data_IF_671017296293
#
_entry.id   IF_671017296293
#
_cell.length_a   1.000
_cell.length_b   1.000
_cell.length_c   1.000
_cell.angle_alpha   90.00
_cell.angle_beta   90.00
_cell.angle_gamma   90.00
#
_symmetry.space_group_name_H-M   'P 1'
#
loop_
_entity.id
_entity.type
_entity.pdbx_description
1 polymer ?
#
# COMPACT_ATOMS: atom_id res chain seq x y z
N UNK A 1 26.82 -29.47 -3.82
CA UNK A 1 25.42 -29.26 -4.19
C UNK A 1 24.58 -28.24 -3.49
N UNK A 2 23.95 -27.85 -4.23
CA UNK A 2 22.68 -26.39 -3.60
C UNK A 2 21.59 -27.41 -3.20
N UNK A 3 21.65 -27.02 -1.55
CA UNK A 3 20.46 -27.39 -0.53
C UNK A 3 19.47 -26.26 -1.50
N UNK A 4 18.03 -26.75 -1.65
CA UNK A 4 17.33 -25.92 -2.00
C UNK A 4 15.79 -26.12 -0.92
N UNK A 5 16.22 -25.09 0.06
CA UNK A 5 15.52 -24.63 1.51
C UNK A 5 14.58 -24.03 0.78
N UNK A 6 13.19 -24.13 0.55
CA UNK A 6 11.58 -23.70 0.49
C UNK A 6 11.69 -23.05 2.06
N UNK A 7 11.51 -21.53 2.61
CA UNK A 7 10.96 -21.21 3.49
C UNK A 7 9.54 -20.09 3.19
N UNK A 8 8.65 -21.03 3.52
CA UNK A 8 7.16 -20.64 3.64
C UNK A 8 6.92 -19.88 5.06
N UNK A 9 6.02 -18.80 4.66
CA UNK A 9 5.56 -17.70 6.15
C UNK A 9 3.96 -17.93 5.30
N UNK A 10 3.41 -17.62 7.14
CA UNK A 10 1.85 -18.05 6.95
C UNK A 10 1.51 -16.27 6.81
N UNK A 11 0.40 -16.22 6.08
CA UNK A 11 -0.05 -15.26 5.39
C UNK A 11 -1.57 -15.29 6.16
N UNK A 12 -2.37 -14.23 7.06
CA UNK A 12 -3.53 -14.35 7.13
C UNK A 12 -4.67 -13.48 6.13
N UNK A 13 -5.74 -13.67 6.07
CA UNK A 13 -6.32 -12.85 5.15
C UNK A 13 -7.98 -12.31 6.58
N UNK A 14 -7.82 -11.30 6.88
CA UNK A 14 -8.55 -10.24 7.42
C UNK A 14 -10.29 -10.00 7.29
N UNK A 15 -11.09 -9.86 7.81
CA UNK A 15 -12.51 -9.38 7.81
C UNK A 15 -12.32 -8.22 8.09
N UNK A 16 -12.85 -7.28 6.84
CA UNK A 16 -12.76 -5.72 6.51
C UNK A 16 -14.84 -6.05 6.83
N UNK A 17 -15.08 -4.66 7.49
CA UNK A 17 -16.47 -4.98 7.74
C UNK A 17 -16.81 -3.37 8.11
N UNK A 18 -18.11 -3.11 7.66
CA UNK A 18 -18.04 -1.28 7.39
C UNK A 18 -19.57 -1.48 7.35
N UNK A 19 -20.45 -1.33 8.38
CA UNK A 19 -21.70 -0.80 8.33
C UNK A 19 -22.24 0.26 8.31
N UNK A 20 -23.40 0.77 7.33
CA UNK A 20 -24.53 2.17 7.66
C UNK A 20 -25.24 2.15 8.85
N UNK A 21 -25.47 3.27 9.24
CA UNK A 21 -26.62 3.40 10.01
C UNK A 21 -28.09 3.04 9.62
N UNK A 22 -28.61 2.73 10.26
CA UNK A 22 -30.03 2.48 10.33
C UNK A 22 -30.64 3.71 9.86
N UNK A 23 -31.36 3.40 8.36
CA UNK A 23 -32.12 4.83 7.94
C UNK A 23 -33.51 4.00 8.01
N UNK A 24 -34.62 5.59 8.65
CA UNK A 24 -35.90 4.72 8.83
C UNK A 24 -36.70 5.18 7.38
N UNK A 25 -37.88 3.99 7.15
CA UNK A 25 -38.51 4.42 5.88
C UNK A 25 -38.74 6.13 5.49
N UNK A 26 -38.93 6.73 6.87
CA UNK A 26 -39.02 8.42 6.55
C UNK A 26 -37.62 8.62 5.80
N UNK A 27 -36.66 8.23 6.04
CA UNK A 27 -35.67 9.06 5.81
C UNK A 27 -34.85 8.64 4.07
N UNK A 28 -35.32 7.03 4.12
CA UNK A 28 -35.18 6.88 2.31
C UNK A 28 -36.05 7.44 1.63
N UNK A 29 -36.96 8.31 2.30
CA UNK A 29 -38.33 8.90 1.05
C UNK A 29 -37.91 9.81 1.11
N UNK A 30 -37.33 10.49 2.36
CA UNK A 30 -37.35 12.48 2.19
C UNK A 30 -35.85 12.69 1.21
N UNK A 31 -36.26 14.10 -0.02
CA UNK A 31 -35.02 14.67 0.04
C UNK A 31 -34.69 15.82 0.63
N UNK A 32 -33.44 15.66 0.74
CA UNK A 32 -32.59 16.39 2.17
C UNK A 32 -31.63 17.52 1.46
N UNK A 33 -31.51 18.49 1.55
CA UNK A 33 -31.15 19.79 0.75
C UNK A 33 -30.95 19.68 -0.70
N UNK A 34 -31.93 19.17 -1.15
CA UNK A 34 -31.37 19.39 -2.81
C UNK A 34 -30.99 17.88 -3.29
N UNK A 35 -30.62 17.32 -2.51
CA UNK A 35 -29.73 15.81 -2.36
C UNK A 35 -30.95 14.85 -3.03
N UNK A 36 -30.99 14.10 -4.18
CA UNK A 36 -32.08 13.18 -4.40
C UNK A 36 -32.25 12.23 -3.86
N UNK A 37 -31.04 11.72 -3.20
CA UNK A 37 -30.79 9.92 -2.47
C UNK A 37 -29.79 10.51 -1.47
N UNK A 38 -30.11 10.56 -0.23
CA UNK A 38 -28.89 11.07 0.41
C UNK A 38 -29.01 9.59 0.48
N UNK A 39 -29.20 8.24 0.69
CA UNK A 39 -28.65 6.94 1.10
C UNK A 39 -27.79 6.60 0.06
N UNK A 40 -27.69 6.97 -1.22
CA UNK A 40 -26.61 6.78 -1.92
C UNK A 40 -25.22 6.97 -1.93
N UNK A 41 -25.65 8.91 -1.69
CA UNK A 41 -24.43 9.65 -0.99
C UNK A 41 -23.89 8.98 -0.16
N UNK A 42 -24.60 8.48 0.92
CA UNK A 42 -23.61 7.92 2.42
C UNK A 42 -23.23 6.45 2.06
N UNK A 43 -23.90 5.55 1.12
CA UNK A 43 -23.12 4.52 0.34
C UNK A 43 -22.05 4.80 -0.25
N UNK A 44 -21.72 5.51 -1.03
CA UNK A 44 -20.31 6.10 -1.57
C UNK A 44 -19.54 6.55 -0.55
N UNK A 45 -19.54 7.37 0.64
CA UNK A 45 -18.46 7.65 1.51
C UNK A 45 -18.26 6.06 2.55
N UNK A 46 -19.34 5.92 2.64
CA UNK A 46 -19.42 4.26 3.20
C UNK A 46 -17.91 3.25 2.63
N UNK A 47 -18.09 3.37 1.20
CA UNK A 47 -17.72 2.06 0.50
C UNK A 47 -16.07 2.84 0.01
N UNK A 48 -15.93 4.30 0.16
CA UNK A 48 -14.47 5.22 0.19
C UNK A 48 -14.05 4.86 1.61
N UNK A 49 -14.43 4.93 2.96
CA UNK A 49 -13.87 4.07 3.86
C UNK A 49 -13.49 3.05 3.94
N UNK A 50 -14.51 2.40 3.57
CA UNK A 50 -14.20 0.63 3.25
C UNK A 50 -13.25 0.71 2.69
N UNK A 51 -12.75 1.25 1.72
CA UNK A 51 -11.39 0.88 0.70
C UNK A 51 -9.80 1.58 1.51
N UNK A 52 -9.94 2.53 2.10
CA UNK A 52 -9.30 3.20 2.45
C UNK A 52 -8.89 2.45 3.86
N UNK A 53 -9.79 1.68 4.64
CA UNK A 53 -9.57 0.50 5.74
C UNK A 53 -8.81 -0.35 5.29
N UNK A 54 -8.56 -1.22 3.85
CA UNK A 54 -8.32 -2.06 3.18
C UNK A 54 -6.60 -1.69 2.92
N UNK A 55 -6.80 -0.42 2.18
CA UNK A 55 -5.27 0.03 2.15
C UNK A 55 -4.15 0.43 3.22
N UNK A 56 -4.76 0.97 4.71
CA UNK A 56 -4.35 0.80 5.69
C UNK A 56 -3.66 -0.53 6.19
N UNK A 57 -4.84 -1.06 6.26
CA UNK A 57 -4.38 -2.71 6.82
C UNK A 57 -3.62 -3.25 5.87
N UNK A 58 -3.05 -3.12 4.32
CA UNK A 58 -2.60 -3.58 3.58
C UNK A 58 -1.10 -3.18 3.76
N UNK A 59 -0.72 -1.71 3.99
CA UNK A 59 -0.01 -0.65 4.11
C UNK A 59 0.84 -1.13 5.71
N UNK A 60 0.20 -0.87 6.73
CA UNK A 60 0.93 -1.43 8.00
C UNK A 60 0.36 -2.52 8.79
N UNK A 61 -0.45 -3.37 8.29
CA UNK A 61 -0.87 -4.46 9.22
C UNK A 61 0.47 -5.24 10.24
N UNK A 62 -0.19 -5.96 10.77
CA UNK A 62 1.39 -6.45 11.66
C UNK A 62 1.01 -7.90 11.54
N UNK A 63 0.62 -8.37 11.16
CA UNK A 63 0.50 -9.96 10.78
C UNK A 63 0.32 -11.22 12.05
N UNK A 64 -0.83 -10.64 12.03
CA UNK A 64 -1.02 -11.85 13.86
C UNK A 64 -1.79 -12.57 13.57
N UNK A 65 -2.21 -14.12 14.04
CA UNK A 65 -3.68 -14.81 14.32
C UNK A 65 -3.41 -14.97 15.66
N UNK A 66 -4.71 -14.97 16.36
CA UNK A 66 -4.68 -15.53 17.93
C UNK A 66 -4.57 -16.61 17.69
N UNK A 67 -3.35 -17.05 19.26
CA UNK A 67 -3.27 -18.19 19.35
C UNK A 67 -4.03 -19.37 19.66
N UNK A 68 -5.42 -19.12 19.66
CA UNK A 68 -6.73 -20.23 20.57
C UNK A 68 -6.32 -21.27 19.49
N UNK A 69 -6.43 -22.27 20.14
CA UNK A 69 -6.48 -23.56 19.45
C UNK A 69 -8.30 -23.96 19.99
N UNK A 70 -8.84 -23.03 20.44
CA UNK A 70 -10.00 -23.54 20.89
C UNK A 70 -11.05 -22.60 20.46
N UNK A 71 -10.67 -21.46 19.36
CA UNK A 71 -11.42 -20.17 19.27
C UNK A 71 -12.50 -21.04 18.13
N UNK A 72 -14.01 -20.97 18.18
CA UNK A 72 -14.82 -21.41 16.67
C UNK A 72 -14.35 -20.33 16.43
N UNK A 73 -13.96 -18.84 16.27
CA UNK A 73 -13.47 -17.54 15.64
C UNK A 73 -12.72 -17.26 15.78
N UNK A 74 -11.44 -17.66 14.75
CA UNK A 74 -9.81 -16.88 15.19
C UNK A 74 -10.16 -15.66 14.68
N UNK A 75 -9.38 -14.55 15.62
CA UNK A 75 -8.81 -13.75 15.40
C UNK A 75 -7.95 -13.37 14.13
N UNK A 76 -7.70 -12.64 12.91
CA UNK A 76 -6.90 -12.99 12.13
C UNK A 76 -6.49 -11.45 11.46
N UNK A 77 -5.15 -10.91 11.34
CA UNK A 77 -4.85 -9.34 10.90
C UNK A 77 -3.80 -10.22 9.57
N UNK A 78 -4.31 -9.19 8.70
CA UNK A 78 -3.26 -9.48 7.28
C UNK A 78 -1.82 -8.26 7.83
N UNK A 79 -0.74 -9.45 6.75
CA UNK A 79 0.44 -8.87 6.70
C UNK A 79 0.26 -7.64 5.64
N UNK A 80 0.95 -5.93 6.29
CA UNK A 80 1.12 -5.12 5.65
C UNK A 80 2.59 -4.93 5.33
N UNK A 81 2.77 -4.86 3.67
CA UNK A 81 4.06 -4.51 3.11
C UNK A 81 5.16 -3.70 3.82
N UNK A 82 4.81 -2.07 4.60
CA UNK A 82 6.25 -1.75 5.67
C UNK A 82 6.02 -2.69 6.86
N UNK A 83 5.11 -3.11 8.05
CA UNK A 83 6.00 -4.22 8.77
C UNK A 83 6.49 -5.94 8.45
N UNK A 84 6.00 -5.88 7.63
CA UNK A 84 7.04 -7.03 6.68
C UNK A 84 7.77 -6.78 6.04
N UNK A 85 8.45 -5.87 5.09
CA UNK A 85 9.43 -5.35 4.87
C UNK A 85 10.65 -5.13 5.61
N UNK A 86 10.05 -4.41 6.65
CA UNK A 86 10.57 -3.40 8.00
C UNK A 86 11.48 -5.31 8.52
N UNK A 87 10.72 -6.04 9.06
CA UNK A 87 11.33 -7.60 9.44
C UNK A 87 11.84 -8.59 8.67
N UNK A 88 11.74 -8.46 7.60
CA UNK A 88 12.02 -9.75 6.59
C UNK A 88 12.93 -9.38 5.33
N UNK A 89 12.21 -7.54 4.76
CA UNK A 89 13.25 -7.26 3.37
C UNK A 89 14.52 -5.88 4.07
N UNK A 90 15.32 -5.69 2.99
CA UNK A 90 15.91 -4.53 3.33
C UNK A 90 15.41 -3.14 3.51
N UNK A 91 16.00 -2.67 4.37
CA UNK A 91 15.75 -1.46 5.39
C UNK A 91 17.50 -0.45 4.65
N UNK A 92 17.10 0.37 4.48
CA UNK A 92 18.19 1.40 4.01
C UNK A 92 17.92 2.73 4.92
N UNK A 93 18.82 3.29 5.71
CA UNK A 93 18.68 4.67 6.56
C UNK A 93 19.84 5.62 5.51
N UNK A 94 18.95 6.74 5.19
CA UNK A 94 19.18 7.78 4.92
C UNK A 94 18.92 9.16 5.50
N UNK A 95 20.21 9.75 5.40
CA UNK A 95 20.03 11.36 5.91
C UNK A 95 19.50 12.68 5.09
N UNK A 96 18.90 13.42 5.24
CA UNK A 96 18.47 14.79 4.61
C UNK A 96 19.63 15.71 4.30
N UNK A 97 20.24 15.92 5.16
CA UNK A 97 21.84 16.08 5.21
C UNK A 97 22.94 15.80 4.66
N UNK A 98 23.15 14.38 4.80
CA UNK A 98 24.37 14.04 4.53
C UNK A 98 24.83 13.25 3.56
N UNK A 99 23.22 12.38 2.75
CA UNK A 99 23.39 11.66 2.13
C UNK A 99 22.51 12.28 0.50
N UNK A 100 23.91 12.09 -0.41
CA UNK A 100 23.62 12.74 -1.53
C UNK A 100 23.06 11.43 -2.20
N UNK A 101 23.49 11.73 -3.70
CA UNK A 101 22.77 11.13 -4.52
C UNK A 101 24.04 9.95 -4.58
N UNK A 102 25.16 9.75 -4.34
CA UNK A 102 25.99 8.91 -4.40
C UNK A 102 25.38 7.73 -3.43
N UNK A 103 25.12 8.42 -2.21
CA UNK A 103 24.31 7.13 -0.91
C UNK A 103 22.96 6.41 -1.41
N UNK A 104 22.28 7.08 -2.26
CA UNK A 104 21.61 6.51 -3.05
C UNK A 104 21.34 5.84 -4.05
N UNK A 105 22.63 6.27 -5.07
CA UNK A 105 23.08 4.66 -5.60
C UNK A 105 23.79 3.93 -5.22
N UNK A 106 24.24 4.17 -3.77
CA UNK A 106 24.99 2.59 -3.48
C UNK A 106 23.87 1.78 -2.60
N UNK A 107 22.33 2.16 -2.32
CA UNK A 107 21.17 1.84 -1.89
C UNK A 107 20.63 1.23 -2.81
N UNK A 108 20.72 1.74 -4.56
CA UNK A 108 20.13 1.25 -5.19
C UNK A 108 20.68 -0.22 -6.31
N UNK A 109 21.91 -0.23 -6.18
CA UNK A 109 23.18 -1.13 -6.22
C UNK A 109 22.91 -2.36 -5.70
N UNK A 110 22.55 -2.46 -4.14
CA UNK A 110 22.42 -3.83 -3.50
C UNK A 110 20.94 -4.13 -3.51
N UNK A 111 19.80 -2.84 -3.64
CA UNK A 111 18.32 -3.33 -3.84
C UNK A 111 18.18 -3.76 -5.35
N UNK A 112 18.65 -3.64 -6.31
CA UNK A 112 18.65 -3.92 -7.48
C UNK A 112 19.73 -5.48 -7.66
N UNK A 113 20.15 -5.52 -6.87
CA UNK A 113 21.10 -7.27 -7.06
C UNK A 113 20.08 -8.66 -7.52
N UNK A 114 20.86 -8.95 -8.57
CA UNK A 114 19.85 -9.88 -9.24
C UNK A 114 19.85 -11.25 -8.65
N UNK A 115 20.54 -11.56 -7.81
CA UNK A 115 20.79 -12.53 -7.14
C UNK A 115 19.19 -13.49 -6.34
N UNK A 116 18.34 -12.69 -6.31
CA UNK A 116 16.63 -12.97 -5.87
C UNK A 116 15.38 -12.74 -7.08
N UNK A 117 15.89 -12.93 -8.34
CA UNK A 117 15.27 -12.86 -8.97
C UNK A 117 14.13 -11.77 -9.31
N UNK A 118 15.30 -10.55 -8.53
CA UNK A 118 14.34 -9.06 -8.79
C UNK A 118 13.98 -8.25 -10.23
N UNK A 119 13.09 -7.66 -10.34
CA UNK A 119 12.91 -7.08 -11.76
C UNK A 119 13.29 -5.94 -11.55
N UNK A 120 13.55 -5.49 -12.76
CA UNK A 120 14.34 -4.03 -13.13
C UNK A 120 13.34 -2.80 -12.82
N UNK A 121 12.11 -2.95 -12.66
CA UNK A 121 10.92 -2.09 -12.34
C UNK A 121 10.25 -2.48 -10.85
N UNK A 122 10.29 -1.32 -10.27
CA UNK A 122 9.92 -1.26 -8.71
C UNK A 122 8.89 0.32 -8.94
N UNK A 123 7.34 -0.03 -8.04
CA UNK A 123 6.57 0.72 -7.63
C UNK A 123 7.42 1.06 -6.21
N UNK A 124 7.24 2.42 -6.13
CA UNK A 124 7.72 3.40 -4.82
C UNK A 124 6.89 4.35 -4.39
N UNK A 125 6.41 3.34 -3.19
CA UNK A 125 5.25 4.54 -2.40
C UNK A 125 6.05 5.37 -1.35
N UNK A 126 5.98 7.03 -1.64
CA UNK A 126 6.48 7.61 -1.07
C UNK A 126 5.18 8.61 -0.25
N UNK A 127 6.18 8.87 1.08
CA UNK A 127 5.77 10.43 1.28
C UNK A 127 6.08 12.08 0.59
N UNK A 128 5.41 12.80 0.94
CA UNK A 128 5.41 13.99 0.31
C UNK A 128 6.53 14.71 0.62
N UNK A 129 6.87 14.31 1.96
CA UNK A 129 8.37 15.22 1.82
C UNK A 129 9.53 14.15 1.45
N UNK A 130 9.43 13.13 1.08
CA UNK A 130 10.54 12.22 0.74
C UNK A 130 10.52 12.83 -1.07
N UNK A 131 9.45 13.07 -1.68
CA UNK A 131 9.22 13.01 -2.85
C UNK A 131 9.84 14.45 -3.45
N UNK A 132 9.32 15.76 -2.18
CA UNK A 132 10.44 16.88 -2.04
C UNK A 132 12.03 16.50 -1.79
N UNK A 133 12.16 16.49 -1.31
CA UNK A 133 13.33 15.84 -1.08
C UNK A 133 14.96 15.50 -2.62
N UNK A 134 14.34 14.40 -2.68
CA UNK A 134 13.88 13.35 -4.20
C UNK A 134 14.17 14.79 -5.38
N UNK A 135 13.45 15.71 -5.56
CA UNK A 135 13.50 16.42 -6.37
C UNK A 135 14.20 17.63 -6.15
N UNK A 136 14.80 17.66 -5.13
CA UNK A 136 15.82 19.08 -4.84
C UNK A 136 17.38 18.18 -5.07
N UNK A 137 17.47 17.13 -4.77
CA UNK A 137 18.33 16.63 -5.17
C UNK A 137 18.43 16.39 -6.53
N UNK A 138 17.48 16.02 -7.33
CA UNK A 138 17.59 16.13 -8.76
C UNK A 138 17.86 17.55 -9.19
N UNK A 139 17.57 18.65 -8.27
CA UNK A 139 17.73 20.03 -9.11
C UNK A 139 19.14 20.93 -8.59
N UNK A 140 19.51 20.02 -7.18
CA UNK A 140 20.90 20.40 -6.78
C UNK A 140 22.13 19.80 -7.37
N UNK A 141 21.81 18.74 -8.10
CA UNK A 141 23.06 18.40 -9.26
C UNK A 141 22.98 19.03 -10.40
N UNK A 142 21.82 19.78 -10.99
CA UNK A 142 22.12 20.39 -11.70
C UNK A 142 22.36 21.65 -11.83
N UNK A 143 21.79 22.15 -10.61
CA UNK A 143 22.77 24.07 -9.96
C UNK A 143 24.50 24.06 -9.64
N UNK A 144 24.69 22.70 -9.45
CA UNK A 144 26.63 22.93 -8.96
C UNK A 144 27.21 22.38 -10.02
N UNK A 145 26.42 22.42 -11.57
CA UNK A 145 27.80 22.23 -12.52
C UNK A 145 28.01 23.45 -13.25
N UNK A 146 28.57 24.11 -12.34
CA UNK A 146 30.06 24.84 -12.78
C UNK A 146 30.95 23.64 -13.14
N UNK A 147 31.19 23.73 -14.08
CA UNK A 147 32.59 22.79 -15.28
C UNK A 147 32.21 20.97 -15.23
N UNK A 148 31.54 20.93 -16.46
CA UNK A 148 32.09 19.81 -16.58
C UNK A 148 31.84 18.03 -16.42
N UNK A 149 30.77 18.04 -15.85
CA UNK A 149 30.73 16.70 -15.76
C UNK A 149 28.48 16.66 -16.15
N UNK A 150 28.51 16.93 -17.50
CA UNK A 150 26.83 16.11 -17.56
C UNK A 150 26.53 14.65 -18.04
N UNK A 151 27.28 14.44 -17.18
CA UNK A 151 26.80 12.68 -16.76
C UNK A 151 25.93 11.98 -15.94
N UNK A 152 25.58 12.91 -15.00
CA UNK A 152 24.82 12.28 -13.70
C UNK A 152 23.39 13.20 -13.84
N UNK A 153 22.66 12.85 -14.67
CA UNK A 153 21.36 13.14 -15.05
C UNK A 153 20.43 12.46 -14.09
N UNK A 154 19.86 12.74 -12.79
CA UNK A 154 18.43 11.97 -12.93
C UNK A 154 17.06 12.24 -13.79
N UNK A 155 17.04 11.40 -14.39
CA UNK A 155 16.24 11.23 -15.53
C UNK A 155 14.29 11.52 -15.11
N UNK A 156 14.19 12.10 -14.66
CA UNK A 156 12.50 12.06 -14.19
C UNK A 156 11.71 12.58 -15.10
N UNK A 157 11.13 11.58 -15.67
CA UNK A 157 10.12 11.71 -16.18
C UNK A 157 8.77 11.32 -15.72
N UNK A 158 7.76 12.30 -16.00
CA UNK A 158 6.29 12.47 -15.40
C UNK A 158 5.32 11.47 -16.46
N UNK A 159 4.76 10.45 -15.93
CA UNK A 159 3.92 9.92 -16.86
C UNK A 159 2.53 9.80 -16.51
N UNK A 160 1.67 9.71 -16.87
CA UNK A 160 0.17 9.89 -16.52
C UNK A 160 0.00 8.32 -16.17
N UNK A 161 -0.46 8.12 -15.35
CA UNK A 161 -1.09 6.98 -14.31
C UNK A 161 -2.38 6.67 -15.20
N UNK A 162 -2.70 5.42 -15.37
CA UNK A 162 -4.08 4.89 -15.95
C UNK A 162 -5.34 5.36 -14.84
N UNK A 163 -4.60 5.58 -13.48
CA UNK A 163 -6.17 5.90 -12.30
C UNK A 163 -5.79 7.23 -12.17
N UNK A 164 -5.24 8.26 -13.01
CA UNK A 164 -4.96 9.60 -12.65
C UNK A 164 -3.83 10.21 -11.20
N UNK A 165 -3.49 9.20 -11.42
CA UNK A 165 -1.98 9.24 -10.44
C UNK A 165 -1.31 10.08 -11.72
N UNK A 166 -0.12 10.91 -10.82
CA UNK A 166 1.30 11.44 -12.00
C UNK A 166 2.56 10.75 -11.09
N UNK A 167 2.82 9.91 -12.14
CA UNK A 167 3.80 8.64 -11.30
C UNK A 167 5.09 9.12 -12.33
N UNK A 168 6.22 10.04 -11.04
CA UNK A 168 7.39 10.31 -11.46
C UNK A 168 8.32 9.04 -11.56
N UNK A 169 9.08 8.94 -12.83
CA UNK A 169 9.76 7.85 -12.82
C UNK A 169 10.93 8.22 -12.52
N UNK A 170 12.06 7.48 -12.04
CA UNK A 170 13.50 7.63 -11.83
C UNK A 170 14.54 6.77 -12.41
N UNK A 171 14.92 6.87 -13.32
CA UNK A 171 15.68 5.98 -14.02
C UNK A 171 16.84 6.13 -13.59
N UNK A 172 17.67 4.68 -12.92
CA UNK A 172 18.56 4.05 -12.32
C UNK A 172 19.29 3.56 -12.97
N UNK A 173 21.08 2.84 -13.15
CA UNK A 173 21.37 2.67 -14.05
C UNK A 173 21.20 1.13 -13.65
N UNK A 174 20.91 0.36 -12.69
CA UNK A 174 19.87 -0.74 -12.05
C UNK A 174 18.89 -0.68 -12.61
N UNK A 175 17.96 -0.28 -12.72
CA UNK A 175 16.61 -0.32 -12.54
C UNK A 175 15.89 0.79 -12.80
N UNK A 176 15.00 0.65 -12.94
CA UNK A 176 13.25 2.12 -12.82
C UNK A 176 12.77 1.81 -11.71
N UNK A 177 12.34 3.18 -10.65
CA UNK A 177 11.89 3.86 -9.93
C UNK A 177 10.18 4.28 -10.03
N UNK A 178 8.92 4.02 -10.33
CA UNK A 178 8.43 4.40 -10.50
C UNK A 178 7.69 5.03 -8.97
N UNK A 179 8.08 6.23 -8.85
CA UNK A 179 7.25 7.04 -7.24
C UNK A 179 5.86 7.57 -7.81
N UNK A 180 5.10 6.50 -6.78
CA UNK A 180 3.36 7.28 -6.17
C UNK A 180 3.48 7.84 -4.88
N UNK A 181 3.19 9.14 -5.01
CA UNK A 181 2.29 9.62 -4.14
C UNK A 181 1.63 8.48 -2.51
N UNK A 182 1.90 8.42 -1.34
CA UNK A 182 0.99 7.79 -0.56
C UNK A 182 0.59 8.66 0.58
N UNK A 183 -0.67 8.90 0.58
CA UNK A 183 -1.35 10.08 1.60
C UNK A 183 -1.30 9.18 3.37
N UNK A 184 -1.41 8.15 3.10
CA UNK A 184 -1.27 7.07 4.37
C UNK A 184 0.24 7.61 4.91
N UNK A 185 1.06 7.78 4.38
CA UNK A 185 2.70 8.00 4.72
C UNK A 185 2.49 9.62 5.08
N UNK A 186 2.31 9.41 6.37
CA UNK A 186 2.34 10.83 7.13
C UNK A 186 2.40 10.96 8.82
N UNK A 187 2.81 11.84 9.29
CA UNK A 187 3.24 12.40 10.62
C UNK A 187 4.37 11.24 10.97
N UNK A 188 4.21 9.95 11.95
CA UNK A 188 5.17 9.04 11.72
C UNK A 188 5.66 8.36 11.07
N UNK A 189 5.32 8.58 9.80
CA UNK A 189 5.15 7.82 8.73
C UNK A 189 5.97 8.44 7.41
N UNK A 190 6.11 10.24 7.71
CA UNK A 190 6.64 11.12 6.64
C UNK A 190 8.08 10.73 6.16
N UNK A 191 8.76 10.41 6.89
CA UNK A 191 10.19 10.51 6.22
C UNK A 191 10.35 8.63 5.78
N UNK A 192 9.42 7.67 5.64
CA UNK A 192 9.26 6.52 5.05
C UNK A 192 9.17 7.06 3.02
N UNK A 193 10.16 5.38 3.07
CA UNK A 193 9.64 5.07 1.29
C UNK A 193 9.55 3.65 1.39
N UNK A 194 8.47 3.42 1.09
CA UNK A 194 8.57 1.31 0.99
C UNK A 194 8.66 1.53 -1.17
N UNK A 195 9.74 0.59 -1.45
CA UNK A 195 9.52 -0.14 -2.61
C UNK A 195 9.28 -1.36 -3.02
N UNK A 196 8.32 -1.56 -3.98
CA UNK A 196 7.46 -2.88 -3.84
C UNK A 196 8.46 -3.61 -5.18
N UNK A 197 8.26 -4.70 -5.43
CA UNK A 197 8.26 -5.50 -6.60
C UNK A 197 6.56 -6.35 -6.95
N UNK A 198 6.31 -5.34 -7.35
CA UNK A 198 4.74 -5.70 -8.02
C UNK A 198 4.92 -7.11 -8.23
N UNK A 199 5.68 -7.79 -8.98
CA UNK A 199 5.65 -9.38 -9.12
C UNK A 199 5.36 -10.29 -8.18
N UNK A 200 5.82 -9.56 -6.90
CA UNK A 200 6.46 -10.81 -5.91
C UNK A 200 4.86 -10.33 -4.42
N UNK A 201 4.02 -9.27 -5.01
CA UNK A 201 2.55 -8.87 -3.95
C UNK A 201 1.64 -9.02 -5.10
N UNK A 202 0.58 -9.84 -4.28
CA UNK A 202 -0.92 -10.01 -5.01
C UNK A 202 -1.52 -9.61 -3.60
N UNK A 203 -2.65 -9.47 -4.06
CA UNK A 203 -4.10 -9.16 -3.48
C UNK A 203 -4.63 -10.54 -3.42
N UNK A 204 -4.83 -11.34 -2.21
CA UNK A 204 -5.99 -12.39 -2.01
C UNK A 204 -7.48 -12.78 -1.51
N UNK A 205 -8.11 -12.17 -1.87
CA UNK A 205 -9.42 -12.44 -1.74
C UNK A 205 -9.66 -13.87 -0.80
N UNK A 206 -10.21 -14.55 0.24
CA UNK A 206 -10.78 -15.75 0.71
C UNK A 206 -11.27 -16.41 -0.16
N UNK A 207 -11.02 -17.50 -0.77
CA UNK A 207 -11.50 -18.25 -1.94
C UNK A 207 -12.21 -19.71 -1.24
N UNK A 208 -12.97 -20.01 -1.17
CA UNK A 208 -13.25 -21.37 -1.11
C UNK A 208 -14.36 -21.80 -1.16
N UNK A 209 -14.68 -23.69 -1.57
CA UNK A 209 -15.53 -24.61 -1.57
C UNK A 209 -16.92 -23.35 -2.54
N UNK A 210 -16.27 -22.85 -3.96
CA UNK A 210 -17.38 -22.33 -4.87
C UNK A 210 -17.65 -20.95 -3.74
N UNK A 211 -17.33 -20.44 -2.69
CA UNK A 211 -17.74 -19.27 -2.06
C UNK A 211 -16.26 -18.36 -2.39
N UNK A 212 -17.02 -17.44 -2.68
CA UNK A 212 -15.86 -16.00 -3.25
C UNK A 212 -16.24 -14.87 -2.03
N UNK A 213 -15.20 -14.76 -0.76
CA UNK A 213 -15.43 -13.31 0.13
C UNK A 213 -14.69 -12.75 0.11
N UNK A 214 -14.34 -12.01 -1.62
CA UNK A 214 -14.12 -10.74 -1.92
C UNK A 214 -15.26 -9.90 -1.75
N UNK A 215 -14.95 -8.54 -2.31
CA UNK A 215 -15.73 -7.20 -1.62
C UNK A 215 -17.53 -7.81 -2.08
N UNK A 216 -18.50 -7.76 -1.06
CA UNK A 216 -19.77 -7.72 -1.31
C UNK A 216 -20.58 -6.99 0.01
N UNK A 217 -21.85 -7.07 -0.57
CA UNK A 217 -23.04 -6.49 0.21
C UNK A 217 -24.09 -7.09 0.87
N UNK A 218 -24.46 -7.02 1.93
CA UNK A 218 -25.08 -7.64 2.55
C UNK A 218 -26.54 -6.43 3.08
N UNK A 219 -27.26 -6.40 2.27
CA UNK A 219 -28.71 -5.78 2.60
C UNK A 219 -29.51 -6.06 3.28
N UNK A 220 -30.29 -5.31 3.94
CA UNK A 220 -30.94 -5.51 5.14
C UNK A 220 -30.69 -6.22 6.67
N UNK A 221 -29.57 -5.65 6.77
CA UNK A 221 -28.89 -6.86 8.00
C UNK A 221 -29.59 -6.25 9.45
N UNK A 222 -30.50 -5.06 9.34
CA UNK A 222 -31.61 -4.88 10.51
C UNK A 222 -32.26 -5.92 11.28
N UNK A 223 -32.53 -5.73 12.56
CA UNK A 223 -33.58 -6.60 13.22
C UNK A 223 -34.68 -6.66 12.71
N UNK A 224 -35.67 -7.13 12.46
CA UNK A 224 -36.83 -7.80 12.19
C UNK A 224 -38.33 -6.95 12.73
N UNK A 225 -38.07 -5.84 13.97
CA UNK A 225 -38.82 -5.28 14.89
C UNK A 225 -38.49 -3.60 14.63
N UNK A 226 -36.93 -3.58 13.75
CA UNK A 226 -36.53 -2.02 12.99
C UNK A 226 -37.11 -1.39 11.47
N UNK A 227 -38.02 -0.46 11.95
CA UNK A 227 -38.41 -0.05 10.53
C UNK A 227 -37.22 0.86 9.91
N UNK A 228 -36.95 -0.10 9.08
CA UNK A 228 -35.58 1.33 8.20
C UNK A 228 -34.66 0.09 7.57
N UNK A 229 -33.38 0.18 7.09
CA UNK A 229 -32.64 -0.47 6.08
C UNK A 229 -31.04 0.13 6.23
N UNK A 230 -30.88 -1.09 6.58
CA UNK A 230 -29.51 -1.10 7.40
C UNK A 230 -28.56 -2.47 6.89
N UNK A 231 -27.51 -1.64 5.46
CA UNK A 231 -26.80 -2.44 4.84
C UNK A 231 -25.11 -2.68 5.33
N UNK A 232 -24.17 -3.66 4.98
CA UNK A 232 -23.07 -3.42 5.23
C UNK A 232 -21.83 -4.16 3.89
N UNK A 233 -20.89 -3.34 3.77
CA UNK A 233 -19.68 -3.66 3.00
C UNK A 233 -19.08 -5.03 3.64
N UNK A 234 -18.61 -6.03 3.21
CA UNK A 234 -17.82 -7.43 4.01
C UNK A 234 -16.27 -6.73 2.78
N UNK A 235 -15.51 -7.50 3.42
CA UNK A 235 -14.45 -7.84 2.30
C UNK A 235 -13.68 -9.24 3.03
N UNK A 236 -13.31 -10.16 3.28
CA UNK A 236 -12.38 -10.71 3.73
C UNK A 236 -11.04 -11.13 2.64
N UNK A 237 -9.94 -10.61 2.90
CA UNK A 237 -8.89 -10.38 1.91
C UNK A 237 -7.06 -10.36 2.85
N UNK A 238 -6.30 -10.65 2.09
CA UNK A 238 -5.15 -10.81 2.71
C UNK A 238 -4.27 -9.82 1.91
N UNK A 239 -2.73 -9.69 2.14
CA UNK A 239 -1.73 -9.58 1.06
C UNK A 239 -0.89 -10.43 1.14
N UNK A 240 -0.50 -11.45 -0.15
CA UNK A 240 0.37 -12.04 -0.31
C UNK A 240 1.85 -11.38 -0.67
N UNK A 241 2.73 -11.60 0.22
CA UNK A 241 3.93 -11.16 -0.17
C UNK A 241 5.19 -11.90 -0.46
N UNK A 242 6.07 -12.30 -1.58
CA UNK A 242 6.68 -13.15 -1.29
C UNK A 242 8.74 -12.40 -1.98
N UNK A 243 9.66 -13.17 -1.80
CA UNK A 243 10.41 -13.25 -1.80
C UNK A 243 11.22 -11.55 -1.47
N UNK A 244 10.95 -11.84 -0.02
CA UNK A 244 10.77 -10.40 0.80
C UNK A 244 12.26 -9.22 0.97
N UNK A 245 13.42 -9.65 -0.24
CA UNK A 245 14.63 -9.11 -0.13
C UNK A 245 14.35 -8.56 -1.56
N UNK A 246 13.50 -8.68 -2.26
CA UNK A 246 12.80 -8.00 -3.58
C UNK A 246 11.92 -6.70 -3.19
N UNK A 247 11.78 -6.87 -2.04
CA UNK A 247 10.91 -5.20 -1.45
C UNK A 247 11.89 -4.47 -0.40
N UNK A 248 11.94 -3.24 -0.20
CA UNK A 248 13.14 -2.20 0.29
C UNK A 248 12.08 -1.21 1.13
N UNK A 249 12.53 -0.65 2.35
CA UNK A 249 12.47 0.47 3.03
C UNK A 249 13.03 1.37 3.24
N UNK A 250 13.37 2.57 2.11
CA UNK A 250 14.15 3.99 2.75
C UNK A 250 13.58 4.74 3.89
N UNK A 251 14.24 4.67 4.80
CA UNK A 251 13.88 5.41 5.97
C UNK A 251 15.08 6.62 5.76
N UNK A 252 14.51 7.92 5.85
CA UNK A 252 15.16 9.13 6.00
C UNK A 252 15.12 9.83 7.22
N UNK A 253 16.35 10.71 7.78
CA UNK A 253 16.21 11.15 9.35
C UNK A 253 17.02 12.71 8.97
#
# INVERSE_FOLDING_TARGET
>A
GWEDKLFDREGYCQIFKTGMNIFSGTALATEYRGIANEFQRIWQDKLMEHKMDIEQAMLFGVGAASAEAVATQPTRYSWGILPYTESYGKVYNMSYSSSGYDAFLDAMEDFFAPESGNSGNKLVLASRKVITYLNKLGSGSFLNNSVGSSQYRLDVATVPGAFGHTVTVVNTIFGNLHFVQEPLLRGPWEDYCVCVDMKNVAYRPLMGNGVSRDTFIETNVQANDIDGRQDQIITEAGLEISVPETHAILKFS
#
